data_IF_214274898964
#
_entry.id   IF_214274898964
#
_cell.length_a   1.000
_cell.length_b   1.000
_cell.length_c   1.000
_cell.angle_alpha   90.00
_cell.angle_beta   90.00
_cell.angle_gamma   90.00
#
_symmetry.space_group_name_H-M   'P 1'
#
loop_
_entity.id
_entity.type
_entity.pdbx_description
1 polymer ?
#
# COMPACT_ATOMS: atom_id res chain seq x y z
N UNK A 1 -2.55 10.91 4.14
CA UNK A 1 -3.98 10.48 4.77
C UNK A 1 -4.87 10.76 3.63
N UNK A 2 -6.25 10.27 4.21
CA UNK A 2 -7.34 10.09 3.62
C UNK A 2 -7.68 11.71 3.45
N UNK A 3 -8.42 12.43 1.54
CA UNK A 3 -8.93 12.88 2.21
C UNK A 3 -10.39 13.02 2.03
N UNK A 4 -11.06 14.26 2.41
CA UNK A 4 -12.85 14.19 2.65
C UNK A 4 -13.37 12.92 3.70
N UNK A 5 -12.54 12.36 4.61
CA UNK A 5 -12.85 11.83 5.31
C UNK A 5 -12.49 11.93 6.96
N UNK A 6 -13.40 11.80 7.97
CA UNK A 6 -13.04 12.30 9.06
C UNK A 6 -12.39 11.33 10.08
N UNK A 7 -10.96 11.04 10.22
CA UNK A 7 -10.27 10.59 10.70
C UNK A 7 -10.07 11.04 12.34
N UNK A 8 -10.03 10.33 13.45
CA UNK A 8 -9.79 10.26 14.80
C UNK A 8 -8.65 9.93 15.12
N UNK A 9 -8.13 11.12 15.87
CA UNK A 9 -6.42 11.08 16.11
C UNK A 9 -6.69 11.03 17.66
N UNK A 10 -5.76 10.28 18.20
CA UNK A 10 -5.67 10.31 19.95
C UNK A 10 -4.01 10.84 20.59
N UNK A 11 -3.61 10.83 19.50
CA UNK A 11 -1.94 11.43 19.83
C UNK A 11 -1.30 12.34 18.76
N UNK A 12 -0.09 12.72 19.15
CA UNK A 12 0.82 13.44 17.97
C UNK A 12 1.75 12.36 17.24
N UNK A 13 2.18 11.55 17.77
CA UNK A 13 2.51 10.25 16.92
C UNK A 13 1.72 9.73 15.59
N UNK A 14 0.55 9.48 15.87
CA UNK A 14 -0.62 9.07 15.74
C UNK A 14 -1.35 10.04 14.17
N UNK A 15 -1.35 11.21 14.85
CA UNK A 15 -1.20 12.57 13.68
C UNK A 15 -0.43 12.63 12.76
N UNK A 16 0.84 12.50 13.02
CA UNK A 16 2.13 12.21 11.79
C UNK A 16 2.09 11.02 11.22
N UNK A 17 1.63 10.11 11.55
CA UNK A 17 1.51 8.72 11.09
C UNK A 17 0.62 8.93 9.63
N UNK A 18 -0.61 9.10 9.87
CA UNK A 18 -1.91 9.37 9.44
C UNK A 18 -1.67 10.72 8.35
N UNK A 19 -1.11 11.64 8.56
CA UNK A 19 -1.24 12.85 7.95
C UNK A 19 0.27 13.20 7.65
N UNK A 20 1.46 12.44 8.11
CA UNK A 20 2.79 12.62 7.56
C UNK A 20 3.49 13.93 8.95
N UNK A 21 4.62 14.08 8.69
CA UNK A 21 5.68 15.09 9.80
C UNK A 21 5.34 16.24 9.05
N UNK A 22 5.50 17.35 9.86
CA UNK A 22 5.14 18.58 9.72
C UNK A 22 6.12 18.97 8.90
N UNK A 23 5.87 19.98 7.36
CA UNK A 23 6.42 20.24 6.63
C UNK A 23 6.21 22.01 6.75
N UNK A 24 7.32 22.87 5.80
CA UNK A 24 6.94 24.32 6.02
C UNK A 24 5.65 24.76 4.90
N UNK A 25 4.61 23.62 4.49
CA UNK A 25 3.70 24.23 3.84
C UNK A 25 2.10 23.92 5.23
N UNK A 26 2.88 22.54 5.80
CA UNK A 26 1.57 22.29 7.02
C UNK A 26 1.70 22.24 8.77
N UNK A 27 2.80 23.04 8.66
CA UNK A 27 3.67 23.10 9.98
C UNK A 27 2.70 23.79 10.91
N UNK A 28 2.15 24.98 10.23
CA UNK A 28 0.66 25.54 11.20
C UNK A 28 0.16 25.08 11.78
N UNK A 29 -0.40 24.13 10.96
CA UNK A 29 -2.10 23.37 10.86
C UNK A 29 -1.50 21.87 12.08
N UNK A 30 -0.56 21.84 11.68
CA UNK A 30 0.08 20.80 12.41
C UNK A 30 0.34 20.69 13.83
N UNK A 31 0.60 21.92 14.41
CA UNK A 31 1.04 22.57 15.71
C UNK A 31 -0.08 22.62 16.42
N UNK A 32 -0.82 23.28 15.46
CA UNK A 32 -2.37 23.53 16.54
C UNK A 32 -3.17 22.30 16.68
N UNK A 33 -3.03 21.27 15.79
CA UNK A 33 -3.59 19.79 16.18
C UNK A 33 -2.97 19.01 17.29
N UNK A 34 -1.41 19.31 17.62
CA UNK A 34 -0.28 19.01 18.16
C UNK A 34 -0.62 19.18 19.73
N UNK A 35 -0.89 20.57 19.85
CA UNK A 35 -1.16 21.36 20.94
C UNK A 35 -2.67 21.26 21.80
N UNK A 36 -3.74 20.73 20.48
CA UNK A 36 -4.64 20.13 21.21
C UNK A 36 -4.63 18.68 21.89
N UNK A 37 -3.62 18.01 21.15
CA UNK A 37 -3.63 16.57 21.52
C UNK A 37 -2.45 16.59 23.37
N UNK A 38 -1.80 17.48 23.28
CA UNK A 38 -1.31 17.61 24.76
C UNK A 38 -2.00 17.79 25.91
N UNK A 39 -3.99 17.95 25.47
CA UNK A 39 -4.61 18.27 26.45
C UNK A 39 -5.91 17.52 26.09
N UNK A 40 -6.26 16.67 25.23
CA UNK A 40 -7.29 15.87 24.97
C UNK A 40 -6.76 14.84 23.32
N UNK A 41 -7.70 13.85 23.81
CA UNK A 41 -7.17 12.49 23.22
C UNK A 41 -7.95 12.25 21.53
N UNK A 42 -9.32 13.46 21.60
CA UNK A 42 -10.55 13.08 20.51
C UNK A 42 -10.67 14.42 19.84
N UNK A 43 -9.09 14.29 19.01
CA UNK A 43 -9.09 15.25 17.52
C UNK A 43 -9.67 14.67 16.32
N UNK A 44 -10.86 15.69 16.02
CA UNK A 44 -11.20 14.96 14.62
C UNK A 44 -10.25 15.61 13.47
N UNK A 45 -9.79 15.24 12.62
CA UNK A 45 -9.10 15.37 11.34
C UNK A 45 -10.20 15.52 9.70
N UNK A 46 -9.82 16.10 9.46
CA UNK A 46 -10.37 16.12 7.73
C UNK A 46 -9.48 16.78 6.90
N UNK A 47 -8.79 16.18 5.88
CA UNK A 47 -8.13 16.81 5.23
C UNK A 47 -8.49 17.54 3.93
N UNK A 48 -8.18 18.32 3.74
CA UNK A 48 -8.95 19.28 2.33
C UNK A 48 -7.75 18.93 1.36
N UNK A 49 -8.08 18.79 0.16
CA UNK A 49 -7.19 18.51 -1.00
C UNK A 49 -7.64 18.92 -2.22
N UNK A 50 -6.56 19.82 -2.73
CA UNK A 50 -7.16 20.74 -4.06
C UNK A 50 -6.11 20.40 -5.04
N UNK A 51 -6.06 19.81 -6.42
CA UNK A 51 -5.06 19.24 -7.36
C UNK A 51 -3.96 18.36 -7.29
N UNK A 52 -4.39 17.89 -6.23
CA UNK A 52 -3.31 16.59 -5.41
C UNK A 52 -4.54 14.64 -6.22
N UNK A 53 -3.73 14.15 -7.14
CA UNK A 53 -3.77 13.06 -7.09
C UNK A 53 -2.83 11.76 -6.91
N UNK A 54 -3.30 10.28 -6.95
CA UNK A 54 -2.32 9.20 -6.10
C UNK A 54 -1.87 9.04 -7.56
N UNK A 55 -0.55 8.88 -6.81
CA UNK A 55 0.50 8.19 -7.70
C UNK A 55 0.05 6.82 -8.69
N UNK A 56 0.01 6.74 -10.00
CA UNK A 56 -0.63 5.66 -10.42
C UNK A 56 0.68 4.99 -11.54
N UNK A 57 0.70 3.36 -11.73
CA UNK A 57 1.99 2.55 -11.96
C UNK A 57 2.11 3.35 -13.16
N UNK A 58 1.38 4.20 -14.47
CA UNK A 58 0.99 4.50 -15.56
C UNK A 58 1.30 6.37 -15.99
N UNK A 59 1.93 6.78 -14.50
CA UNK A 59 2.19 8.08 -14.08
C UNK A 59 1.14 9.07 -14.23
N UNK A 60 0.33 8.81 -15.05
CA UNK A 60 -0.71 9.83 -15.23
C UNK A 60 -1.62 10.53 -14.29
N UNK A 61 -2.07 9.81 -12.67
CA UNK A 61 -2.44 10.49 -11.47
C UNK A 61 -4.07 9.87 -11.40
N UNK A 62 -4.70 9.72 -10.49
CA UNK A 62 -6.11 9.24 -10.13
C UNK A 62 -6.53 10.30 -9.13
N UNK A 63 -7.04 10.87 -9.02
CA UNK A 63 -7.76 11.42 -7.48
C UNK A 63 -8.62 9.99 -7.22
N UNK A 64 -8.52 9.34 -5.99
CA UNK A 64 -8.89 8.77 -5.20
C UNK A 64 -9.24 8.98 -3.61
N UNK A 65 -10.26 9.66 -3.19
CA UNK A 65 -9.85 10.52 -1.41
C UNK A 65 -9.66 9.83 -0.85
N UNK A 66 -10.36 8.58 -0.99
CA UNK A 66 -10.18 7.59 0.25
C UNK A 66 -10.73 6.13 0.19
N UNK A 67 -10.80 4.79 1.05
CA UNK A 67 -11.26 3.68 0.42
C UNK A 67 -12.66 3.48 0.06
N UNK A 68 -13.83 4.71 1.00
CA UNK A 68 -14.80 4.73 0.58
C UNK A 68 -15.30 5.12 -0.87
N UNK A 69 -14.61 6.30 -1.72
CA UNK A 69 -14.46 6.80 -3.03
C UNK A 69 -13.90 5.40 -3.60
N UNK A 70 -13.09 4.64 -3.06
CA UNK A 70 -12.45 3.50 -4.13
C UNK A 70 -13.36 2.26 -4.69
N UNK A 71 -14.07 1.93 -3.08
CA UNK A 71 -15.19 0.71 -3.02
C UNK A 71 -16.45 1.53 -4.14
N UNK A 72 -16.69 2.66 -4.01
CA UNK A 72 -18.09 3.15 -4.50
C UNK A 72 -17.54 3.46 -5.96
N UNK A 73 -16.49 3.39 -6.79
CA UNK A 73 -16.22 4.01 -8.22
C UNK A 73 -14.85 3.17 -8.45
N UNK A 74 -14.26 2.45 -8.26
CA UNK A 74 -13.16 1.81 -8.61
C UNK A 74 -13.14 -0.04 -8.21
N UNK A 75 -13.72 -0.21 -7.40
CA UNK A 75 -13.51 -1.72 -6.49
C UNK A 75 -13.69 -2.51 -7.95
N UNK A 76 -14.44 -2.38 -8.71
CA UNK A 76 -14.66 -2.65 -10.48
C UNK A 76 -13.87 -2.97 -11.09
N UNK A 77 -12.44 -2.48 -10.82
CA UNK A 77 -11.48 -2.72 -11.35
C UNK A 77 -11.43 -1.59 -13.05
N UNK A 78 -12.74 -0.69 -12.99
CA UNK A 78 -12.79 0.28 -13.93
C UNK A 78 -11.55 1.51 -14.22
N UNK A 79 -10.59 1.18 -13.12
CA UNK A 79 -9.28 2.00 -13.13
C UNK A 79 -8.48 2.05 -14.34
N UNK A 80 -8.43 2.63 -15.02
CA UNK A 80 -7.11 2.53 -16.42
C UNK A 80 -5.91 3.00 -16.28
N UNK A 81 -5.55 3.39 -15.08
CA UNK A 81 -4.05 3.97 -14.19
C UNK A 81 -2.66 2.78 -14.21
N UNK A 82 -2.90 2.09 -14.79
CA UNK A 82 -2.12 0.92 -14.52
C UNK A 82 -2.38 -0.29 -13.50
N UNK A 83 -1.35 -0.89 -13.27
CA UNK A 83 -1.82 -2.04 -12.09
C UNK A 83 -1.73 -1.66 -10.45
N UNK A 84 -1.33 -0.62 -10.28
CA UNK A 84 -1.17 0.35 -8.73
C UNK A 84 -1.03 1.93 -8.68
N UNK A 85 -2.07 1.61 -7.29
CA UNK A 85 -2.09 3.23 -7.53
C UNK A 85 -1.60 3.36 -6.18
N UNK A 86 -1.42 4.73 -5.89
CA UNK A 86 -1.03 4.47 -4.26
C UNK A 86 -1.95 5.11 -3.35
N UNK A 87 -2.09 4.63 -2.51
CA UNK A 87 -3.55 4.79 -1.16
C UNK A 87 -3.96 6.07 -1.32
N UNK A 88 -2.84 6.66 -0.86
CA UNK A 88 -3.83 8.50 -0.93
C UNK A 88 -2.89 9.59 -1.56
N UNK A 89 -3.68 10.57 -1.89
CA UNK A 89 -3.53 11.42 -2.84
C UNK A 89 -2.18 12.45 -2.35
N UNK A 90 -1.33 12.78 -3.45
CA UNK A 90 0.22 13.82 -3.08
C UNK A 90 1.33 12.78 -3.54
N UNK A 91 2.33 14.47 -3.47
CA UNK A 91 3.41 13.73 -3.89
C UNK A 91 4.25 12.71 -3.26
N UNK A 92 4.09 12.46 -2.25
CA UNK A 92 4.82 11.48 -1.78
C UNK A 92 4.47 9.83 -2.15
N UNK A 93 3.74 9.54 -2.79
CA UNK A 93 3.15 8.67 -3.21
C UNK A 93 4.55 8.08 -4.69
N UNK A 94 4.88 9.24 -5.69
CA UNK A 94 5.96 9.12 -6.44
C UNK A 94 7.17 8.59 -5.83
N UNK A 95 7.36 8.43 -4.29
CA UNK A 95 8.73 7.50 -4.20
C UNK A 95 8.45 6.66 -3.99
N UNK A 96 7.23 5.87 -4.44
CA UNK A 96 6.52 4.40 -4.04
C UNK A 96 7.62 3.75 -5.22
N UNK A 97 7.87 2.64 -4.89
CA UNK A 97 7.99 1.48 -6.03
C UNK A 97 7.66 0.60 -5.63
N UNK A 98 6.83 -0.38 -6.64
CA UNK A 98 6.21 -1.64 -6.50
C UNK A 98 7.05 -2.36 -7.39
N UNK A 99 7.82 -4.09 -6.41
CA UNK A 99 8.39 -5.09 -7.22
C UNK A 99 7.90 -5.96 -6.86
N UNK A 100 7.74 -7.23 -7.85
CA UNK A 100 7.01 -8.13 -7.69
C UNK A 100 8.17 -9.14 -8.43
N UNK A 101 8.01 -10.36 -8.12
CA UNK A 101 8.64 -11.94 -8.76
C UNK A 101 7.58 -12.91 -8.33
N UNK A 102 7.34 -13.78 -9.73
CA UNK A 102 6.54 -14.70 -9.83
C UNK A 102 7.86 -15.92 -9.99
N UNK A 103 7.51 -17.07 -9.85
CA UNK A 103 8.45 -18.73 -10.47
C UNK A 103 8.19 -18.32 -12.35
N UNK A 104 9.72 -18.22 -12.57
CA UNK A 104 9.61 -18.67 -14.07
C UNK A 104 9.73 -17.31 -14.63
N UNK A 105 9.61 -16.20 -14.10
CA UNK A 105 10.09 -14.92 -14.71
C UNK A 105 11.88 -14.31 -14.43
N UNK A 106 12.48 -14.82 -13.12
CA UNK A 106 13.58 -14.67 -13.27
C UNK A 106 13.84 -15.35 -11.67
N UNK A 107 15.46 -15.54 -11.54
CA UNK A 107 16.36 -16.12 -10.97
C UNK A 107 15.82 -15.31 -9.53
N UNK A 108 15.20 -16.05 -8.62
CA UNK A 108 14.69 -15.47 -7.22
C UNK A 108 16.09 -14.51 -6.51
N UNK A 109 17.33 -15.44 -6.41
CA UNK A 109 18.47 -15.19 -5.66
C UNK A 109 19.12 -13.73 -6.73
N UNK A 110 18.72 -13.48 -7.65
CA UNK A 110 19.16 -12.33 -8.36
C UNK A 110 18.07 -11.34 -8.19
N UNK A 111 16.98 -11.10 -7.45
CA UNK A 111 16.04 -10.44 -7.16
C UNK A 111 16.74 -9.32 -6.20
N UNK A 112 17.12 -8.18 -6.47
CA UNK A 112 17.11 -7.28 -4.94
C UNK A 112 16.39 -7.44 -4.15
N UNK A 113 15.61 -7.60 -3.65
CA UNK A 113 14.25 -7.79 -2.28
C UNK A 113 14.29 -9.23 -2.29
N UNK A 114 15.13 -9.80 -2.89
CA UNK A 114 15.18 -11.47 -2.54
C UNK A 114 15.76 -11.42 -0.97
N UNK A 115 16.26 -10.80 -0.30
CA UNK A 115 16.71 -10.74 1.11
C UNK A 115 15.66 -10.30 2.24
N UNK A 116 14.37 -9.75 1.99
CA UNK A 116 13.32 -9.46 2.90
C UNK A 116 11.79 -11.27 2.63
N UNK A 117 12.17 -12.21 2.06
CA UNK A 117 11.64 -13.07 1.85
C UNK A 117 12.44 -14.39 2.01
N UNK A 118 11.61 -15.64 2.58
CA UNK A 118 12.29 -16.53 3.10
C UNK A 118 12.70 -17.82 2.26
N UNK A 119 11.93 -17.75 0.85
CA UNK A 119 12.32 -19.10 -0.15
C UNK A 119 10.91 -18.05 -1.94
N UNK A 120 12.35 -18.76 -2.48
CA UNK A 120 11.42 -18.42 -3.59
C UNK A 120 9.74 -18.61 -3.98
N UNK A 121 8.87 -17.65 -4.81
CA UNK A 121 7.78 -18.56 -4.59
C UNK A 121 7.37 -19.41 -5.23
N UNK A 122 6.32 -20.17 -5.36
CA UNK A 122 6.03 -21.62 -6.06
C UNK A 122 4.79 -21.81 -6.51
N UNK A 123 3.97 -22.85 -5.97
CA UNK A 123 3.14 -23.80 -6.14
C UNK A 123 2.27 -23.18 -4.47
N UNK A 124 0.97 -22.90 -4.39
CA UNK A 124 0.90 -22.61 -3.52
C UNK A 124 0.08 -23.77 -2.63
N UNK A 125 -0.40 -24.04 -1.45
CA UNK A 125 -0.94 -25.17 -0.48
C UNK A 125 -2.30 -25.03 -1.50
N UNK A 126 -3.21 -24.08 -1.75
CA UNK A 126 -4.23 -24.30 -2.28
C UNK A 126 -4.68 -25.19 -3.68
N UNK A 127 -3.49 -24.61 -4.08
CA UNK A 127 -3.55 -25.00 -6.05
C UNK A 127 -2.75 -26.65 -5.75
N UNK A 128 -2.15 -26.91 -4.82
CA UNK A 128 -1.17 -28.34 -4.50
C UNK A 128 -2.48 -29.60 -4.04
N UNK A 129 -3.39 -28.97 -3.44
CA UNK A 129 -4.57 -29.55 -2.35
C UNK A 129 -5.63 -29.81 -3.48
N UNK A 130 -5.89 -28.54 -4.79
CA UNK A 130 -6.50 -28.95 -6.35
C UNK A 130 -5.84 -30.07 -6.90
N UNK A 131 -5.08 -30.51 -6.77
CA UNK A 131 -3.98 -31.28 -7.74
C UNK A 131 -2.93 -30.88 -8.99
N UNK A 132 -3.17 -29.41 -9.03
CA UNK A 132 -2.13 -28.79 -9.74
C UNK A 132 -0.98 -28.10 -8.82
N UNK A 133 -0.17 -29.17 -8.90
CA UNK A 133 1.38 -29.58 -8.14
C UNK A 133 1.85 -28.85 -9.38
N UNK A 134 1.77 -28.15 -9.97
CA UNK A 134 2.94 -27.01 -10.75
C UNK A 134 2.42 -25.93 -11.39
N UNK A 135 1.59 -25.52 -10.36
CA UNK A 135 0.68 -24.09 -11.29
C UNK A 135 1.41 -22.88 -11.09
N UNK A 136 2.41 -22.75 -9.54
CA UNK A 136 3.60 -21.75 -9.89
C UNK A 136 2.91 -20.23 -9.71
N UNK A 137 1.75 -20.29 -9.01
CA UNK A 137 0.76 -19.08 -8.94
C UNK A 137 1.22 -18.09 -7.81
N UNK A 138 2.14 -18.71 -6.66
CA UNK A 138 2.68 -17.73 -6.33
C UNK A 138 3.43 -16.17 -6.44
N UNK A 139 3.46 -15.38 -6.23
CA UNK A 139 4.52 -14.52 -6.20
C UNK A 139 4.65 -13.50 -4.53
N UNK A 140 6.04 -13.02 -5.06
CA UNK A 140 6.42 -11.83 -3.77
C UNK A 140 6.06 -10.56 -4.44
N UNK A 141 5.86 -9.86 -3.33
CA UNK A 141 5.40 -7.92 -3.74
C UNK A 141 6.14 -7.32 -2.74
N UNK A 142 7.18 -6.73 -2.88
CA UNK A 142 7.81 -5.54 -2.31
C UNK A 142 7.37 -4.18 -2.69
N UNK A 143 7.24 -2.96 -1.69
CA UNK A 143 6.59 -1.94 -1.31
C UNK A 143 7.89 -0.83 -1.37
N UNK A 144 8.28 -0.35 -1.97
CA UNK A 144 9.49 0.42 -1.60
C UNK A 144 9.52 1.89 -1.50
N UNK A 145 10.14 2.20 -0.55
CA UNK A 145 10.65 4.12 -0.93
C UNK A 145 11.75 4.28 -1.81
N UNK A 146 11.57 4.59 -3.30
CA UNK A 146 12.71 4.61 -3.88
C UNK A 146 13.39 5.93 -3.74
N UNK A 147 13.33 6.88 -2.96
CA UNK A 147 13.52 8.57 -3.19
C UNK A 147 13.66 8.40 -1.66
N UNK A 148 13.40 7.56 -0.31
CA UNK A 148 13.18 7.63 0.69
C UNK A 148 12.68 8.91 1.37
N UNK A 149 11.62 9.42 1.07
CA UNK A 149 10.74 10.80 1.39
C UNK A 149 10.08 10.07 2.32
N UNK A 150 9.62 8.54 2.66
CA UNK A 150 9.02 8.41 3.63
C UNK A 150 9.45 7.75 4.73
N UNK A 151 10.47 6.93 4.31
CA UNK A 151 11.53 6.35 5.51
C UNK A 151 12.83 7.08 5.95
N UNK A 152 12.87 8.09 5.12
CA UNK A 152 14.12 9.31 5.16
C UNK A 152 15.26 8.12 4.47
N UNK A 153 15.63 7.24 3.98
CA UNK A 153 16.41 6.40 3.36
C UNK A 153 16.09 5.72 1.70
N UNK A 154 16.51 6.27 0.94
CA UNK A 154 16.28 5.56 -0.26
C UNK A 154 15.99 3.86 -0.37
N UNK A 155 15.74 3.29 -1.34
CA UNK A 155 15.73 1.96 -1.57
C UNK A 155 15.14 1.58 -0.02
N UNK A 156 14.63 1.74 0.78
CA UNK A 156 13.85 0.79 2.13
C UNK A 156 12.84 0.07 1.75
N UNK A 157 12.68 -1.25 1.74
CA UNK A 157 11.44 -1.80 1.86
C UNK A 157 10.39 -1.01 2.96
N UNK A 158 9.44 -1.08 2.86
CA UNK A 158 8.41 -0.89 3.61
C UNK A 158 7.63 -1.54 3.77
N UNK A 159 6.75 -2.34 2.75
CA UNK A 159 5.19 -3.76 2.87
C UNK A 159 6.06 -4.69 2.15
N UNK A 160 5.71 -5.64 2.51
CA UNK A 160 5.81 -7.15 2.18
C UNK A 160 5.09 -8.22 1.84
N UNK A 161 4.43 -8.38 0.68
CA UNK A 161 3.43 -9.83 0.88
C UNK A 161 4.63 -11.01 -0.09
N UNK A 162 4.42 -11.88 1.09
CA UNK A 162 5.18 -12.87 0.97
C UNK A 162 3.68 -14.25 0.33
N UNK A 163 4.05 -15.29 -0.81
CA UNK A 163 3.76 -16.19 -1.19
C UNK A 163 1.94 -15.82 -1.54
N UNK A 164 1.99 -14.42 -1.75
CA UNK A 164 0.39 -14.18 -2.22
C UNK A 164 0.33 -15.13 -3.85
N UNK A 165 -0.72 -15.69 -4.24
CA UNK A 165 -1.37 -16.11 -4.96
C UNK A 165 -1.95 -15.24 -6.01
N UNK A 166 -1.57 -15.57 -7.85
CA UNK A 166 -2.27 -15.30 -8.58
C UNK A 166 -3.70 -15.27 -8.94
N UNK A 167 -4.50 -16.89 -8.22
CA UNK A 167 -5.22 -17.24 -8.33
C UNK A 167 -6.44 -16.19 -8.16
N UNK A 168 -7.10 -16.18 -8.53
CA UNK A 168 -8.58 -15.21 -7.66
C UNK A 168 -9.34 -16.25 -6.78
N UNK A 169 -9.51 -17.36 -6.83
CA UNK A 169 -10.11 -18.19 -5.82
C UNK A 169 -9.15 -18.90 -5.28
N UNK A 170 -7.76 -18.46 -4.60
CA UNK A 170 -6.91 -18.86 -3.76
C UNK A 170 -7.20 -18.44 -2.22
N UNK A 171 -6.91 -19.66 -1.70
CA UNK A 171 -7.53 -19.21 -0.09
C UNK A 171 -6.47 -20.00 0.85
N UNK A 172 -5.70 -19.25 1.86
CA UNK A 172 -5.17 -19.79 3.24
C UNK A 172 -5.52 -20.86 4.24
N UNK A 173 -5.01 -21.64 4.28
CA UNK A 173 -5.18 -22.36 5.07
C UNK A 173 -6.65 -22.07 6.63
N UNK A 174 -6.43 -20.98 6.91
CA UNK A 174 -7.69 -20.50 7.65
C UNK A 174 -8.77 -19.78 7.00
N UNK A 175 -8.68 -20.24 5.40
CA UNK A 175 -10.07 -19.34 4.51
C UNK A 175 -10.25 -18.39 3.98
N UNK A 176 -9.28 -17.64 4.71
CA UNK A 176 -9.03 -16.20 4.20
C UNK A 176 -8.39 -16.17 2.49
N UNK A 177 -8.65 -14.94 2.21
CA UNK A 177 -7.87 -14.83 0.63
C UNK A 177 -6.72 -15.13 0.33
N UNK A 178 -6.26 -15.97 -0.24
CA UNK A 178 -4.73 -15.29 -0.77
C UNK A 178 -4.43 -14.92 -1.71
N UNK A 179 -5.53 -14.56 -2.77
CA UNK A 179 -5.22 -13.78 -3.73
C UNK A 179 -4.65 -12.32 -3.35
N UNK A 180 -3.94 -12.13 -4.45
CA UNK A 180 -2.85 -10.49 -4.43
C UNK A 180 -3.68 -9.30 -4.20
N UNK A 181 -4.08 -9.27 -4.94
CA UNK A 181 -5.21 -7.84 -4.94
C UNK A 181 -6.42 -7.79 -3.65
N UNK A 182 -6.83 -8.84 -3.19
CA UNK A 182 -7.40 -8.60 -2.14
C UNK A 182 -6.60 -8.76 -0.80
N UNK A 183 -5.42 -9.31 -0.71
CA UNK A 183 -4.12 -9.54 0.14
C UNK A 183 -3.60 -8.14 0.40
N UNK A 184 -3.35 -7.03 -0.70
CA UNK A 184 -2.68 -6.22 -0.73
C UNK A 184 -3.88 -4.73 -0.46
N UNK A 185 -4.96 -4.90 -0.66
CA UNK A 185 -6.07 -4.02 -0.64
C UNK A 185 -6.39 -3.64 0.60
N UNK A 186 -6.07 -5.13 1.27
CA UNK A 186 -6.57 -5.11 2.49
C UNK A 186 -5.50 -5.19 3.93
N UNK A 187 -4.12 -5.05 3.50
CA UNK A 187 -3.34 -4.52 4.23
C UNK A 187 -2.39 -3.27 4.04
N UNK A 188 -2.14 -3.25 2.95
CA UNK A 188 -1.35 -1.62 2.51
C UNK A 188 -2.10 0.03 2.67
#
# INVERSE_FOLDING_TARGET
GPVSKVISVSSESELAEKFGAPDNNTFKYFLVAASFLKYGNALKVVRAASGHVNATADGNGQLIKNDDDYDDNYADGSLSVGNWVAKYPGVIGNSLKVSLITQGISDFSGWAYSGSFDAAPGTSEYASDLGKTSANDEMHIAVIDEDGVISGTPNTVLETFAFVSQAADAKKSDGTSNYYKEVVNSQS
#
